data_IF_716088146662
#
_entry.id   IF_716088146662
#
_cell.length_a   1.000
_cell.length_b   1.000
_cell.length_c   1.000
_cell.angle_alpha   90.00
_cell.angle_beta   90.00
_cell.angle_gamma   90.00
#
_symmetry.space_group_name_H-M   'P 1'
#
loop_
_entity.id
_entity.type
_entity.pdbx_description
1 polymer ?
#
# COMPACT_ATOMS: atom_id res chain seq x y z
N UNK A 1 18.77 -61.03 -44.07
CA UNK A 1 18.99 -59.50 -43.94
C UNK A 1 18.07 -59.17 -43.36
N UNK A 2 16.70 -59.43 -43.47
CA UNK A 2 15.34 -58.59 -43.55
C UNK A 2 15.24 -58.46 -41.58
N UNK A 3 15.44 -59.90 -41.23
CA UNK A 3 15.11 -59.71 -39.32
C UNK A 3 16.76 -58.60 -38.98
N UNK A 4 17.34 -58.57 -38.93
CA UNK A 4 18.56 -57.54 -38.95
C UNK A 4 18.37 -56.15 -39.16
N UNK A 5 17.59 -55.70 -40.29
CA UNK A 5 17.42 -54.26 -40.22
C UNK A 5 15.52 -54.04 -39.47
N UNK A 6 15.35 -54.72 -39.05
CA UNK A 6 13.75 -54.43 -38.36
C UNK A 6 14.47 -54.25 -37.30
N UNK A 7 15.27 -55.37 -36.55
CA UNK A 7 15.61 -54.94 -35.31
C UNK A 7 16.77 -53.50 -35.16
N UNK A 8 17.15 -53.09 -36.12
CA UNK A 8 18.05 -51.73 -36.07
C UNK A 8 16.59 -50.30 -36.11
N UNK A 9 15.80 -50.39 -37.04
CA UNK A 9 14.49 -49.77 -36.83
C UNK A 9 13.88 -49.82 -35.95
N UNK A 10 13.76 -50.80 -34.95
CA UNK A 10 13.43 -50.76 -33.92
C UNK A 10 13.92 -50.13 -32.52
N UNK A 11 15.19 -50.28 -33.07
CA UNK A 11 15.62 -50.03 -31.38
C UNK A 11 16.57 -48.27 -32.22
N UNK A 12 15.87 -47.33 -33.19
CA UNK A 12 16.21 -46.03 -33.63
C UNK A 12 14.84 -45.40 -33.70
N UNK A 13 13.87 -46.49 -33.10
CA UNK A 13 12.62 -45.63 -33.01
C UNK A 13 12.38 -45.32 -31.06
N UNK A 14 12.95 -46.39 -30.74
CA UNK A 14 13.09 -45.95 -29.31
C UNK A 14 14.04 -45.17 -28.50
N UNK A 15 15.19 -44.87 -29.47
CA UNK A 15 15.83 -43.36 -29.08
C UNK A 15 15.32 -42.30 -29.42
N UNK A 16 14.55 -41.98 -30.65
CA UNK A 16 13.84 -40.64 -30.41
C UNK A 16 12.54 -40.48 -29.66
N UNK A 17 12.06 -41.47 -28.76
CA UNK A 17 10.84 -41.45 -28.05
C UNK A 17 11.57 -41.19 -26.58
N UNK A 18 12.98 -40.98 -26.05
CA UNK A 18 13.57 -40.73 -25.14
C UNK A 18 14.00 -39.40 -25.04
N UNK A 19 14.11 -38.60 -26.49
CA UNK A 19 14.37 -37.28 -26.27
C UNK A 19 13.32 -35.82 -26.03
N UNK A 20 11.95 -36.89 -26.30
CA UNK A 20 11.08 -35.64 -26.42
C UNK A 20 10.37 -35.73 -24.91
N UNK A 21 11.03 -36.06 -23.81
CA UNK A 21 10.63 -35.83 -22.54
C UNK A 21 11.71 -34.80 -21.87
N UNK A 22 12.47 -33.66 -22.12
CA UNK A 22 12.58 -32.39 -22.19
C UNK A 22 11.40 -31.63 -21.84
N UNK A 23 10.51 -31.83 -20.88
CA UNK A 23 9.29 -30.99 -20.69
C UNK A 23 10.70 -29.66 -20.35
N UNK A 24 10.39 -28.83 -21.17
CA UNK A 24 10.70 -27.32 -21.07
C UNK A 24 9.97 -27.17 -19.38
N UNK A 25 9.67 -27.08 -18.88
CA UNK A 25 9.52 -26.03 -17.53
C UNK A 25 8.76 -24.57 -18.31
N UNK A 26 7.32 -25.17 -18.57
CA UNK A 26 7.05 -23.07 -19.29
C UNK A 26 7.31 -22.81 -17.78
N UNK A 27 7.92 -21.37 -18.28
CA UNK A 27 8.22 -20.61 -16.86
C UNK A 27 6.70 -19.84 -16.72
N UNK A 28 6.27 -20.86 -15.79
CA UNK A 28 5.07 -20.75 -15.48
C UNK A 28 5.08 -19.45 -14.66
N UNK A 29 5.07 -17.67 -15.25
CA UNK A 29 5.11 -16.76 -14.71
C UNK A 29 3.82 -17.15 -13.18
N UNK A 30 4.63 -16.58 -11.75
CA UNK A 30 3.64 -16.43 -10.86
C UNK A 30 3.30 -15.00 -10.81
N UNK A 31 2.29 -14.81 -10.32
CA UNK A 31 1.34 -13.51 -10.23
C UNK A 31 1.19 -13.82 -8.47
N UNK A 32 1.39 -12.02 -7.96
CA UNK A 32 1.35 -12.23 -6.75
C UNK A 32 0.47 -10.97 -6.71
N UNK A 33 -0.63 -11.03 -6.19
CA UNK A 33 -1.36 -10.12 -5.63
C UNK A 33 -1.21 -9.20 -4.01
N UNK A 34 -0.87 -8.04 -4.16
CA UNK A 34 -1.07 -7.26 -3.06
C UNK A 34 -1.97 -6.22 -2.98
N UNK A 35 -2.37 -6.48 -1.95
CA UNK A 35 -3.67 -5.20 -1.16
C UNK A 35 -2.81 -4.32 -0.67
N UNK A 36 -2.57 -2.68 -0.71
CA UNK A 36 -1.69 -2.27 -0.22
C UNK A 36 -2.38 -0.59 -0.09
N UNK A 37 -2.38 -0.01 0.88
CA UNK A 37 -2.80 1.33 0.90
C UNK A 37 -2.44 2.24 0.38
N UNK A 38 -3.60 3.19 -0.22
CA UNK A 38 -3.28 3.95 -1.42
C UNK A 38 -2.37 4.91 -1.41
N UNK A 39 -1.46 5.47 -0.34
CA UNK A 39 -0.31 6.51 -0.14
C UNK A 39 0.68 5.75 -0.54
N UNK A 40 1.02 4.23 -1.06
CA UNK A 40 1.92 3.77 -1.67
C UNK A 40 2.31 3.17 -2.70
N UNK A 41 1.24 3.66 -3.31
CA UNK A 41 1.14 3.66 -4.74
C UNK A 41 2.75 4.15 -5.71
N UNK A 42 2.73 5.55 -5.66
CA UNK A 42 3.67 5.45 -6.48
C UNK A 42 5.22 4.75 -5.92
N UNK A 43 5.38 4.29 -4.40
CA UNK A 43 6.68 3.90 -4.53
C UNK A 43 6.75 2.59 -4.94
N UNK A 44 5.55 1.60 -4.67
CA UNK A 44 5.71 0.36 -4.85
C UNK A 44 5.19 0.12 -6.60
N UNK A 45 4.70 1.38 -7.33
CA UNK A 45 5.17 1.11 -8.64
C UNK A 45 6.44 1.26 -9.11
N UNK A 46 7.11 2.27 -8.66
CA UNK A 46 8.79 2.28 -8.71
C UNK A 46 9.19 0.96 -8.72
N UNK A 47 9.19 0.11 -7.47
CA UNK A 47 9.61 -0.51 -7.18
C UNK A 47 9.21 -2.25 -8.01
N UNK A 48 8.18 -2.20 -8.37
CA UNK A 48 7.60 -3.09 -9.48
C UNK A 48 8.79 -3.60 -10.57
N UNK A 49 8.93 -2.22 -11.10
CA UNK A 49 9.45 -2.09 -12.18
C UNK A 49 10.88 -2.50 -12.04
N UNK A 50 11.63 -2.74 -10.37
CA UNK A 50 12.90 -3.16 -10.45
C UNK A 50 12.85 -4.32 -10.01
N UNK A 51 11.64 -4.93 -9.50
CA UNK A 51 11.85 -6.22 -8.83
C UNK A 51 11.46 -7.47 -10.26
N UNK A 52 10.53 -7.15 -10.78
CA UNK A 52 10.26 -7.20 -12.03
C UNK A 52 11.34 -7.40 -12.97
N UNK A 53 12.11 -7.04 -13.11
CA UNK A 53 13.53 -7.40 -14.24
C UNK A 53 14.25 -7.59 -13.23
N UNK A 54 14.62 -8.35 -11.92
CA UNK A 54 15.19 -9.26 -11.30
C UNK A 54 14.48 -10.68 -10.98
N UNK A 55 13.56 -10.44 -10.87
CA UNK A 55 12.84 -11.83 -11.06
C UNK A 55 11.23 -11.98 -11.80
N UNK A 56 12.55 -12.27 -13.15
CA UNK A 56 11.58 -12.33 -14.68
C UNK A 56 9.97 -13.39 -14.36
N UNK A 57 10.38 -14.32 -13.66
CA UNK A 57 9.09 -15.37 -13.77
C UNK A 57 8.24 -14.60 -12.26
N UNK A 58 8.23 -13.40 -11.88
CA UNK A 58 7.41 -13.12 -11.12
C UNK A 58 6.40 -11.89 -11.40
N UNK A 59 4.94 -11.71 -11.82
CA UNK A 59 4.44 -10.22 -11.67
C UNK A 59 3.52 -10.06 -10.47
N UNK A 60 3.88 -8.52 -10.58
CA UNK A 60 3.50 -7.84 -9.12
C UNK A 60 1.84 -7.23 -9.80
N UNK A 61 0.91 -7.76 -9.02
CA UNK A 61 -0.42 -7.12 -9.69
C UNK A 61 -0.80 -6.26 -7.72
N UNK A 62 -1.26 -4.91 -8.10
CA UNK A 62 -1.37 -4.61 -7.51
C UNK A 62 -2.86 -3.98 -7.07
N UNK A 63 -3.47 -4.38 -5.56
CA UNK A 63 -4.88 -3.58 -5.51
C UNK A 63 -4.85 -2.56 -4.39
N UNK A 64 -4.74 -0.99 -4.95
CA UNK A 64 -4.57 0.04 -3.96
C UNK A 64 -5.75 0.66 -3.51
N UNK A 65 -6.32 0.89 -2.42
CA UNK A 65 -7.06 1.32 -1.88
C UNK A 65 -7.54 1.77 -0.11
N UNK A 66 -8.11 1.93 0.59
CA UNK A 66 -8.01 2.13 1.95
C UNK A 66 -8.01 0.77 2.83
N UNK A 67 -6.95 1.27 3.61
CA UNK A 67 -6.64 -0.16 4.25
C UNK A 67 -7.71 -1.01 5.47
N UNK A 68 -8.63 -0.40 5.67
CA UNK A 68 -9.56 -0.98 6.04
C UNK A 68 -10.70 -1.62 5.62
N UNK A 69 -10.69 -0.76 3.77
CA UNK A 69 -11.68 -1.37 2.84
C UNK A 69 -10.76 -3.03 2.15
N UNK A 70 -9.17 -2.68 2.11
CA UNK A 70 -8.73 -3.78 1.65
C UNK A 70 -8.80 -4.94 3.21
N UNK A 71 -8.65 -4.48 4.40
CA UNK A 71 -8.78 -5.37 5.51
C UNK A 71 -10.11 -6.34 5.48
N UNK A 72 -11.02 -5.67 5.24
CA UNK A 72 -12.47 -6.45 4.86
C UNK A 72 -12.54 -7.08 3.26
N UNK A 73 -11.78 -6.71 2.48
CA UNK A 73 -11.70 -7.83 1.41
C UNK A 73 -11.31 -8.90 1.43
N UNK A 74 -9.77 -8.72 2.52
CA UNK A 74 -9.25 -10.00 2.60
C UNK A 74 -9.79 -10.91 3.63
N UNK A 75 -10.80 -10.63 4.35
CA UNK A 75 -11.66 -11.29 5.48
C UNK A 75 -13.08 -11.73 4.58
N UNK A 76 -13.32 -11.21 3.49
CA UNK A 76 -14.49 -12.35 2.25
C UNK A 76 -13.83 -13.06 1.39
N UNK A 77 -12.23 -13.15 1.98
CA UNK A 77 -12.10 -14.13 0.68
C UNK A 77 -11.17 -14.21 -0.39
N UNK A 78 -11.25 -12.27 -0.79
CA UNK A 78 -10.56 -11.94 -2.02
C UNK A 78 -8.89 -12.33 -1.90
N UNK A 79 -8.48 -12.44 -2.97
CA UNK A 79 -7.56 -12.61 -3.62
C UNK A 79 -6.56 -12.12 -3.32
N UNK A 80 -5.17 -12.25 -2.26
CA UNK A 80 -4.20 -11.26 -1.79
C UNK A 80 -3.15 -12.38 -1.10
N UNK A 81 -1.96 -12.03 -1.66
CA UNK A 81 -0.62 -12.86 -1.06
C UNK A 81 -0.10 -11.88 -0.29
N UNK A 82 0.19 -11.07 -0.04
CA UNK A 82 0.73 -9.83 0.59
C UNK A 82 -0.14 -8.92 0.68
N UNK A 83 -0.73 -8.19 2.09
CA UNK A 83 -1.18 -7.18 2.74
C UNK A 83 0.06 -5.74 3.04
N UNK A 84 -0.25 -4.44 2.67
CA UNK A 84 0.58 -3.35 3.07
C UNK A 84 -0.33 -2.46 3.82
N UNK A 85 -0.74 -2.09 4.97
CA UNK A 85 -1.38 -1.49 5.28
C UNK A 85 -1.05 0.14 5.76
N UNK A 86 -1.57 0.86 5.92
CA UNK A 86 -1.28 2.31 6.66
C UNK A 86 -2.10 2.34 8.10
N UNK A 87 -2.19 1.65 8.36
CA UNK A 87 -2.36 1.14 9.84
C UNK A 87 -2.65 -0.17 10.54
N UNK A 88 -1.72 -0.46 12.14
CA UNK A 88 -1.19 -1.31 12.32
C UNK A 88 -2.90 -2.31 13.08
N UNK A 89 -4.08 -1.50 13.62
CA UNK A 89 -5.18 -1.75 13.51
C UNK A 89 -5.52 -2.94 12.78
N UNK A 90 -5.41 -2.34 11.75
CA UNK A 90 -5.89 -3.27 9.91
C UNK A 90 -5.55 -4.59 10.01
N UNK A 91 -4.18 -4.54 9.92
CA UNK A 91 -3.25 -5.59 10.11
C UNK A 91 -3.41 -6.64 11.16
N UNK A 92 -3.71 -5.81 12.88
CA UNK A 92 -3.65 -6.87 13.88
C UNK A 92 -5.00 -6.97 13.97
N UNK A 93 -6.23 -7.24 12.92
CA UNK A 93 -6.81 -7.44 12.95
C UNK A 93 -6.97 -8.55 12.20
N UNK A 94 -6.24 -8.55 11.15
CA UNK A 94 -5.91 -9.99 10.14
C UNK A 94 -5.40 -11.28 11.01
N UNK A 95 -4.45 -10.42 11.91
CA UNK A 95 -3.24 -11.52 13.04
C UNK A 95 -4.57 -12.44 13.57
N UNK A 96 -4.92 -11.37 14.29
CA UNK A 96 -6.10 -12.35 15.29
C UNK A 96 -7.07 -13.37 14.59
N UNK A 97 -7.32 -12.88 13.43
CA UNK A 97 -8.58 -14.02 12.99
C UNK A 97 -7.80 -15.04 12.29
N UNK A 98 -6.24 -14.99 12.29
CA UNK A 98 -5.41 -16.33 11.88
C UNK A 98 -5.31 -16.22 10.29
N UNK A 99 -5.43 -15.10 9.66
CA UNK A 99 -5.26 -14.78 8.42
C UNK A 99 -3.84 -14.04 7.60
N UNK A 100 -3.03 -13.84 8.64
CA UNK A 100 -1.89 -13.62 8.44
C UNK A 100 -0.96 -14.23 10.20
N UNK A 101 -0.33 -14.78 10.23
CA UNK A 101 0.25 -15.17 10.96
C UNK A 101 1.56 -13.99 11.55
N UNK A 102 1.26 -14.27 12.88
CA UNK A 102 2.12 -12.56 13.65
C UNK A 102 3.79 -12.78 13.83
N UNK A 103 4.69 -14.21 13.58
CA UNK A 103 5.63 -13.79 12.62
C UNK A 103 5.88 -13.61 11.50
N UNK A 104 4.92 -13.09 10.51
CA UNK A 104 5.21 -12.70 9.11
C UNK A 104 4.28 -11.50 9.22
N UNK A 105 4.47 -10.65 10.18
CA UNK A 105 4.07 -9.28 10.17
C UNK A 105 4.72 -8.52 10.62
N UNK A 106 5.59 -7.20 10.51
CA UNK A 106 6.44 -6.37 10.79
C UNK A 106 6.16 -5.10 10.40
N UNK A 107 6.27 -4.04 11.20
CA UNK A 107 6.03 -2.50 10.82
C UNK A 107 7.40 -1.95 10.32
N UNK A 108 7.08 -1.69 8.64
CA UNK A 108 8.43 -1.66 7.48
C UNK A 108 8.13 0.09 7.68
N UNK A 109 7.67 0.77 7.64
CA UNK A 109 7.17 1.73 7.59
C UNK A 109 6.75 2.82 8.17
N UNK A 110 7.04 4.24 8.88
CA UNK A 110 5.81 5.55 9.42
C UNK A 110 6.10 6.75 8.23
N UNK A 111 4.99 7.58 8.62
CA UNK A 111 4.18 8.59 7.91
C UNK A 111 4.02 9.90 9.17
N UNK A 112 3.96 10.73 8.31
CA UNK A 112 3.40 11.78 9.33
C UNK A 112 2.02 12.15 8.50
N UNK A 113 0.89 12.90 9.30
CA UNK A 113 -0.39 13.29 8.84
C UNK A 113 -0.44 15.19 8.86
N UNK A 114 -0.36 15.39 7.84
CA UNK A 114 -0.17 16.54 7.45
C UNK A 114 -1.67 17.54 6.74
N UNK A 115 -1.87 18.64 6.75
CA UNK A 115 -3.14 19.22 6.00
C UNK A 115 -2.43 20.25 4.80
N UNK A 116 -2.88 19.69 4.15
CA UNK A 116 -2.75 20.22 2.49
C UNK A 116 -3.91 20.99 2.01
N UNK A 117 -3.65 22.37 1.23
CA UNK A 117 -4.71 23.07 0.47
C UNK A 117 -4.08 23.45 -0.94
N UNK A 118 -5.27 23.77 -1.73
CA UNK A 118 -4.57 24.22 -3.02
C UNK A 118 -3.24 24.88 -3.29
N UNK A 119 -2.86 24.59 -4.69
CA UNK A 119 -1.17 25.67 -4.62
C UNK A 119 -1.48 27.17 -4.34
N UNK A 120 -0.65 27.95 -3.65
CA UNK A 120 -0.62 29.45 -3.22
C UNK A 120 -1.86 29.66 -2.20
N UNK A 121 -2.13 28.73 -1.81
CA UNK A 121 -3.22 28.90 -0.13
C UNK A 121 -2.91 28.04 0.76
N UNK A 122 -1.08 28.00 0.66
CA UNK A 122 -0.66 27.19 2.45
C UNK A 122 -0.71 28.36 3.14
N UNK A 123 -0.11 29.78 3.16
CA UNK A 123 -1.08 30.34 4.66
C UNK A 123 -1.99 31.06 5.01
N UNK A 124 -3.09 30.12 4.00
CA UNK A 124 -4.66 30.51 4.78
C UNK A 124 -4.92 30.02 5.83
N UNK A 125 -4.17 29.04 5.91
CA UNK A 125 -4.49 27.74 7.39
C UNK A 125 -2.98 27.03 7.90
N UNK A 126 -2.72 28.49 9.01
CA UNK A 126 -1.38 27.68 10.34
C UNK A 126 -1.42 26.68 10.84
N UNK A 127 -3.33 25.83 11.19
CA UNK A 127 -3.25 25.10 12.45
C UNK A 127 -4.68 24.56 12.13
N UNK A 128 -4.64 23.62 13.35
CA UNK A 128 -5.96 23.23 13.81
C UNK A 128 -6.93 24.01 13.97
N UNK A 129 -6.80 24.91 14.81
CA UNK A 129 -8.10 26.17 15.29
C UNK A 129 -8.35 26.76 14.48
N UNK A 130 -7.57 26.80 12.52
CA UNK A 130 -7.80 28.00 12.18
C UNK A 130 -8.82 27.26 10.57
N UNK A 131 -9.55 25.92 11.05
CA UNK A 131 -10.18 24.99 10.16
C UNK A 131 -11.70 25.43 10.25
N UNK A 132 -11.44 26.33 11.79
CA UNK A 132 -12.99 26.68 12.04
C UNK A 132 -13.62 27.91 11.33
N UNK A 133 -12.20 28.84 11.16
CA UNK A 133 -12.64 29.75 10.30
C UNK A 133 -13.73 29.72 8.95
N UNK A 134 -13.72 31.28 8.47
CA UNK A 134 -14.93 31.44 7.54
C UNK A 134 -13.93 30.93 6.21
N UNK A 135 -12.65 30.39 6.04
CA UNK A 135 -11.68 30.34 4.97
C UNK A 135 -11.41 28.72 4.39
N UNK A 136 -11.69 28.31 5.47
CA UNK A 136 -11.99 26.63 5.32
C UNK A 136 -13.72 26.78 5.17
N UNK A 137 -14.59 26.30 4.18
CA UNK A 137 -15.57 25.86 3.92
C UNK A 137 -16.36 24.33 3.97
N UNK A 138 -14.75 23.95 2.91
CA UNK A 138 -15.12 22.03 3.07
C UNK A 138 -13.69 21.74 3.68
N UNK A 139 -13.63 20.48 4.00
CA UNK A 139 -12.39 19.83 4.68
C UNK A 139 -12.72 18.29 3.98
N UNK A 140 -11.88 18.12 3.61
CA UNK A 140 -11.75 16.59 3.26
C UNK A 140 -11.26 15.94 3.40
N UNK A 141 -11.53 14.96 4.13
CA UNK A 141 -11.11 13.77 5.24
C UNK A 141 -11.52 12.30 5.22
N UNK A 142 -10.77 11.25 4.54
CA UNK A 142 -10.82 9.93 4.68
C UNK A 142 -11.92 9.48 5.71
N UNK A 143 -13.04 8.58 5.12
CA UNK A 143 -13.90 8.34 6.07
C UNK A 143 -13.31 7.22 6.69
N UNK A 144 -13.32 8.05 8.26
CA UNK A 144 -12.28 7.11 9.44
C UNK A 144 -12.71 5.97 9.94
N UNK A 145 -14.11 5.78 9.31
CA UNK A 145 -14.11 3.49 9.98
C UNK A 145 -13.85 3.05 8.98
N UNK A 146 -13.05 3.61 7.47
CA UNK A 146 -12.31 2.71 6.78
C UNK A 146 -10.85 3.12 6.16
N UNK A 147 -10.81 4.60 6.12
CA UNK A 147 -9.67 5.25 5.93
C UNK A 147 -8.65 5.31 7.17
N UNK A 148 -7.43 5.04 6.91
CA UNK A 148 -6.78 5.50 8.67
C UNK A 148 -6.28 6.48 8.70
N UNK A 149 -5.67 7.57 7.12
CA UNK A 149 -5.59 9.27 7.26
C UNK A 149 -6.86 9.60 7.78
N UNK A 150 -8.06 9.42 7.74
CA UNK A 150 -9.37 9.93 8.16
C UNK A 150 -9.16 9.47 9.89
N UNK A 151 -9.05 8.17 10.23
CA UNK A 151 -9.15 8.01 11.41
C UNK A 151 -7.85 8.69 12.37
N UNK A 152 -6.94 9.17 12.09
CA UNK A 152 -5.86 9.88 12.50
C UNK A 152 -6.21 11.10 12.59
N UNK A 153 -7.16 11.71 11.18
CA UNK A 153 -7.43 12.94 11.44
C UNK A 153 -8.26 13.36 12.50
N UNK A 154 -9.33 12.17 12.63
CA UNK A 154 -10.28 12.26 13.30
C UNK A 154 -9.76 12.23 14.81
N UNK A 155 -8.97 11.20 15.26
CA UNK A 155 -7.98 11.31 16.44
C UNK A 155 -7.65 12.49 16.78
N UNK A 156 -6.87 13.00 15.66
CA UNK A 156 -6.05 14.90 16.48
C UNK A 156 -7.30 15.57 16.80
N UNK A 157 -8.37 15.84 15.68
CA UNK A 157 -9.76 16.63 15.77
C UNK A 157 -10.30 16.69 17.30
N UNK A 158 -10.34 14.99 17.45
CA UNK A 158 -11.01 14.98 18.86
C UNK A 158 -10.24 15.36 20.19
N UNK A 159 -8.97 15.41 20.18
CA UNK A 159 -8.61 15.82 20.91
C UNK A 159 -8.01 17.33 21.12
N UNK A 160 -8.22 17.47 20.10
CA UNK A 160 -8.60 19.33 19.79
C UNK A 160 -9.41 19.75 20.16
N UNK A 161 -10.66 19.20 20.42
CA UNK A 161 -12.06 19.39 20.58
C UNK A 161 -12.86 19.55 19.64
N UNK A 162 -12.21 19.47 18.37
CA UNK A 162 -12.95 20.44 17.54
C UNK A 162 -13.83 19.59 16.36
N UNK A 163 -13.54 17.96 16.50
CA UNK A 163 -14.29 16.94 15.44
C UNK A 163 -15.90 17.38 15.28
N UNK A 164 -16.57 17.61 16.64
CA UNK A 164 -18.24 17.86 16.20
C UNK A 164 -18.40 18.94 15.35
N UNK A 165 -17.56 20.27 15.49
CA UNK A 165 -17.92 21.75 14.31
C UNK A 165 -17.63 21.54 13.29
N UNK A 166 -16.11 20.39 13.17
CA UNK A 166 -15.87 20.18 11.64
C UNK A 166 -16.61 19.28 10.96
N UNK A 167 -17.75 18.50 11.81
CA UNK A 167 -17.96 17.57 10.86
C UNK A 167 -19.55 18.22 9.73
N UNK A 168 -19.67 19.54 10.16
CA UNK A 168 -20.73 19.81 8.76
C UNK A 168 -19.87 20.10 7.86
N UNK A 169 -18.29 20.65 8.24
CA UNK A 169 -17.75 21.34 6.80
C UNK A 169 -16.92 19.83 6.06
N UNK A 170 -17.23 18.17 6.44
CA UNK A 170 -16.15 17.23 5.92
C UNK A 170 -17.18 16.91 4.79
N UNK A 171 -16.06 16.51 3.50
CA UNK A 171 -16.13 16.05 2.71
C UNK A 171 -15.58 14.67 3.27
N UNK A 172 -16.36 13.26 2.74
CA UNK A 172 -15.64 12.21 2.78
C UNK A 172 -15.26 12.09 1.74
N UNK A 173 -14.06 10.82 1.92
CA UNK A 173 -13.10 10.11 0.88
C UNK A 173 -13.35 8.87 0.84
N UNK A 174 -13.13 7.66 0.05
CA UNK A 174 -13.24 6.51 0.25
C UNK A 174 -12.05 6.05 0.45
N UNK A 175 -10.57 7.20 0.20
CA UNK A 175 -8.95 6.85 0.42
C UNK A 175 -8.05 8.17 0.35
N UNK A 176 -7.10 7.85 0.90
CA UNK A 176 -6.55 9.64 1.11
C UNK A 176 -5.90 9.72 -0.45
N UNK A 177 -5.86 9.37 -1.44
CA UNK A 177 -5.36 9.71 -2.83
C UNK A 177 -7.12 10.40 -2.58
N UNK A 178 -7.91 10.31 -2.99
CA UNK A 178 -9.03 10.80 -3.36
C UNK A 178 -9.06 12.15 -2.35
N UNK A 179 -8.82 12.51 -1.48
CA UNK A 179 -8.86 13.65 -0.56
C UNK A 179 -7.79 14.59 -0.67
N UNK A 180 -6.52 13.65 -1.47
CA UNK A 180 -5.70 14.63 -2.45
C UNK A 180 -5.88 15.53 -3.76
N UNK A 181 -6.84 14.46 -4.13
CA UNK A 181 -7.43 14.67 -5.36
C UNK A 181 -8.42 16.14 -5.52
N UNK A 182 -9.35 15.93 -3.95
CA UNK A 182 -10.34 16.96 -4.04
C UNK A 182 -9.66 17.94 -3.53
N UNK A 183 -8.85 17.88 -3.31
CA UNK A 183 -7.43 19.78 -2.61
C UNK A 183 -7.28 20.24 -4.53
N UNK A 184 -6.39 18.73 -4.68
CA UNK A 184 -5.75 18.98 -6.35
C UNK A 184 -6.81 20.12 -7.32
N UNK A 185 -7.92 19.66 -7.12
CA UNK A 185 -9.36 20.20 -7.91
C UNK A 185 -10.01 21.23 -7.65
N UNK A 186 -9.38 21.92 -6.38
CA UNK A 186 -10.25 23.00 -5.75
C UNK A 186 -11.34 22.61 -5.57
N UNK A 187 -11.85 21.17 -5.02
CA UNK A 187 -13.68 20.72 -4.66
C UNK A 187 -13.66 20.84 -3.39
N UNK A 188 -12.56 21.41 -2.62
CA UNK A 188 -12.27 21.71 -1.50
C UNK A 188 -11.40 22.59 -0.82
N UNK A 189 -11.23 23.54 0.17
CA UNK A 189 -10.58 24.41 0.49
C UNK A 189 -8.91 23.75 1.13
N UNK A 190 -8.97 22.80 2.37
CA UNK A 190 -8.34 21.69 2.75
C UNK A 190 -8.31 20.24 2.73
N UNK A 191 -7.43 19.27 3.32
CA UNK A 191 -7.49 17.96 3.23
C UNK A 191 -6.42 17.44 4.25
N UNK A 192 -6.76 16.05 4.66
CA UNK A 192 -5.80 15.83 5.60
C UNK A 192 -5.72 14.67 4.81
N UNK A 193 -3.94 14.17 4.34
CA UNK A 193 -3.33 13.47 3.89
C UNK A 193 -2.11 12.89 4.77
N UNK A 194 -1.13 12.12 4.26
CA UNK A 194 0.44 11.92 4.81
C UNK A 194 1.50 12.52 3.99
N UNK A 195 1.93 12.61 4.30
CA UNK A 195 2.98 13.24 3.77
C UNK A 195 3.38 13.38 2.80
N UNK A 196 3.79 11.79 2.22
CA UNK A 196 4.01 11.07 1.36
C UNK A 196 3.34 11.47 0.34
N UNK A 197 1.84 11.97 0.77
CA UNK A 197 0.31 12.27 -0.45
C UNK A 197 0.71 13.85 -1.04
N UNK A 198 0.88 14.54 -0.24
CA UNK A 198 1.89 16.08 -0.31
C UNK A 198 2.27 15.73 -1.28
N UNK A 199 3.88 15.08 -1.04
CA UNK A 199 5.04 15.37 -1.68
C UNK A 199 4.99 14.87 -3.21
N UNK A 200 3.42 14.14 -3.79
CA UNK A 200 3.39 13.39 -4.79
C UNK A 200 2.51 14.63 -5.79
N UNK A 201 2.36 15.84 -5.27
CA UNK A 201 1.58 16.84 -5.87
C UNK A 201 1.76 17.97 -5.13
N UNK A 202 3.06 18.34 -4.83
CA UNK A 202 3.65 19.70 -4.95
C UNK A 202 3.74 20.83 -5.59
N UNK A 203 3.27 20.33 -7.40
CA UNK A 203 2.96 21.02 -7.85
C UNK A 203 1.62 21.84 -7.90
N UNK A 204 0.68 21.33 -7.38
CA UNK A 204 -0.70 21.36 -6.93
C UNK A 204 -1.30 21.73 -5.46
N UNK A 205 -0.74 21.32 -4.61
CA UNK A 205 -0.70 21.49 -3.06
C UNK A 205 0.21 21.95 -2.50
N UNK A 206 -0.15 22.86 -1.47
CA UNK A 206 0.74 23.37 -0.49
C UNK A 206 0.50 22.66 0.98
N UNK A 207 1.47 22.20 1.33
CA UNK A 207 1.74 21.61 2.77
C UNK A 207 1.23 22.83 3.72
N UNK A 208 0.18 23.13 4.46
CA UNK A 208 -0.31 24.63 5.02
C UNK A 208 0.61 23.96 6.62
N UNK A 209 0.46 22.70 7.04
CA UNK A 209 0.93 22.49 7.92
C UNK A 209 0.92 21.11 8.69
N UNK A 210 2.45 20.65 9.30
CA UNK A 210 2.31 19.36 9.83
C UNK A 210 1.29 19.04 11.40
N UNK A 211 0.42 18.11 10.90
CA UNK A 211 -0.29 18.03 12.51
C UNK A 211 0.59 17.52 13.70
N UNK A 212 0.47 17.98 14.94
CA UNK A 212 0.78 17.62 16.11
C UNK A 212 1.06 16.14 16.28
N UNK A 213 2.24 15.44 16.20
CA UNK A 213 2.26 13.90 16.35
C UNK A 213 1.60 13.49 17.87
N UNK A 214 1.93 14.75 18.88
CA UNK A 214 1.07 13.80 20.06
C UNK A 214 -0.38 14.25 20.35
N UNK A 215 -1.06 14.49 18.93
CA UNK A 215 -2.54 14.53 19.14
C UNK A 215 -3.04 13.31 18.20
N UNK A 216 -1.85 12.15 17.88
CA UNK A 216 -2.85 10.89 17.11
C UNK A 216 -1.61 9.70 17.73
N UNK A 217 -1.84 8.64 17.15
CA UNK A 217 -1.06 7.13 17.22
C UNK A 217 -0.34 7.35 16.12
N UNK A 218 0.75 7.12 16.75
CA UNK A 218 1.91 6.80 15.90
C UNK A 218 1.21 5.79 14.35
N UNK A 219 1.62 6.95 13.20
CA UNK A 219 1.32 5.69 12.06
C UNK A 219 2.38 5.08 10.85
N UNK A 220 1.82 3.82 11.51
CA UNK A 220 2.85 3.13 11.23
C UNK A 220 2.32 1.80 10.06
N UNK A 221 3.04 1.54 9.04
CA UNK A 221 2.82 1.17 7.72
C UNK A 221 3.72 -0.77 7.84
N UNK A 222 2.53 -1.32 8.78
CA UNK A 222 2.71 -3.07 8.70
C UNK A 222 2.61 -3.49 7.54
N UNK A 223 3.55 -4.99 7.06
CA UNK A 223 3.21 -5.64 6.18
C UNK A 223 2.91 -7.01 6.87
N UNK A 224 2.14 -7.82 6.07
CA UNK A 224 1.98 -9.23 6.52
C UNK A 224 1.77 -10.52 5.30
N UNK A 225 2.14 -11.20 5.09
CA UNK A 225 1.95 -12.59 4.70
C UNK A 225 0.47 -12.94 4.89
N UNK A 226 -0.30 -13.15 3.91
CA UNK A 226 -1.48 -13.99 3.59
C UNK A 226 -1.35 -15.28 3.97
N UNK A 227 -2.10 -15.78 4.70
CA UNK A 227 -1.71 -17.41 5.19
C UNK A 227 -2.54 -18.25 3.97
N UNK A 228 -3.48 -17.88 2.78
CA UNK A 228 -4.22 -18.84 1.74
C UNK A 228 -3.17 -18.46 0.84
N UNK A 229 -1.93 -17.47 0.69
CA UNK A 229 -1.20 -17.78 -0.74
C UNK A 229 -0.91 -18.51 -1.10
N UNK A 230 -0.89 -19.30 -2.48
CA UNK A 230 -0.53 -20.25 -2.94
C UNK A 230 0.80 -20.10 -3.67
N UNK A 231 1.77 -19.25 -3.29
CA UNK A 231 3.18 -18.48 -3.56
C UNK A 231 3.73 -18.35 -2.91
N UNK A 232 3.81 -19.03 -1.93
CA UNK A 232 4.51 -19.14 0.09
C UNK A 232 5.78 -18.59 -0.87
N UNK A 233 7.03 -19.40 -1.77
CA UNK A 233 8.38 -19.14 -1.79
C UNK A 233 8.45 -17.29 -2.62
N UNK A 234 7.62 -17.13 -3.71
CA UNK A 234 7.72 -16.19 -4.39
C UNK A 234 7.05 -14.77 -3.37
N UNK A 235 6.14 -14.70 -2.46
CA UNK A 235 5.84 -13.75 -1.65
C UNK A 235 6.84 -14.03 -0.75
N UNK A 236 7.22 -14.76 0.04
CA UNK A 236 8.38 -14.39 0.91
C UNK A 236 9.63 -13.60 0.34
N UNK A 237 10.17 -14.09 -0.66
CA UNK A 237 11.51 -13.51 -1.21
C UNK A 237 11.09 -12.08 -1.85
N UNK A 238 9.97 -11.78 -1.85
CA UNK A 238 9.24 -10.23 -2.02
C UNK A 238 8.98 -9.46 -0.61
N UNK A 239 8.54 -10.62 0.77
CA UNK A 239 8.42 -9.50 1.26
C UNK A 239 10.22 -9.66 2.20
N UNK A 240 10.63 -10.02 1.96
CA UNK A 240 12.38 -10.16 2.16
C UNK A 240 13.21 -9.04 1.76
N UNK A 241 12.32 -8.68 0.18
CA UNK A 241 13.15 -7.70 -0.34
C UNK A 241 12.84 -6.21 -0.20
N UNK A 242 11.53 -6.34 0.42
CA UNK A 242 10.82 -5.26 0.67
C UNK A 242 11.59 -4.71 2.09
N UNK A 243 12.48 -5.54 2.84
CA UNK A 243 12.91 -5.02 3.89
C UNK A 243 14.93 -4.61 3.32
N UNK A 244 14.64 -5.01 2.32
CA UNK A 244 16.54 -4.46 2.05
C UNK A 244 16.63 -3.15 2.30
N UNK A 245 18.12 -2.43 2.48
CA UNK A 245 18.40 -1.42 1.82
C UNK A 245 18.15 -0.77 0.91
N UNK A 246 17.60 -1.06 -0.07
CA UNK A 246 17.30 -0.76 -1.62
C UNK A 246 15.97 -0.16 -1.38
N UNK A 247 15.22 -0.78 -1.51
CA UNK A 247 13.89 -0.86 -0.86
C UNK A 247 13.23 -0.21 -0.38
N UNK A 248 14.00 -0.16 0.99
CA UNK A 248 14.08 1.11 1.99
C UNK A 248 14.47 2.43 2.24
N UNK A 249 15.06 2.54 0.93
CA UNK A 249 15.46 4.02 0.53
C UNK A 249 14.52 4.35 -0.36
N UNK A 250 14.58 3.35 -1.61
CA UNK A 250 13.74 4.01 -2.24
C UNK A 250 12.33 4.74 -1.22
N UNK A 251 11.52 3.91 -0.82
CA UNK A 251 10.23 4.36 0.08
C UNK A 251 10.63 6.16 0.64
N UNK A 252 11.92 5.91 1.40
CA UNK A 252 12.53 7.12 2.19
C UNK A 252 12.45 8.04 1.13
N UNK A 253 13.00 8.28 -0.56
CA UNK A 253 12.64 8.93 -1.46
C UNK A 253 11.18 9.28 -1.79
N UNK A 254 10.25 8.78 -1.41
CA UNK A 254 8.73 8.77 -1.49
C UNK A 254 8.64 10.02 0.00
N UNK A 255 9.07 9.77 0.56
CA UNK A 255 8.81 10.37 1.83
C UNK A 255 8.57 9.95 3.05
N UNK A 256 8.68 8.31 2.92
CA UNK A 256 8.02 7.39 4.14
C UNK A 256 9.63 7.74 5.23
N UNK A 257 9.08 7.39 6.08
CA UNK A 257 9.79 7.19 7.20
C UNK A 257 10.51 5.50 7.56
N UNK A 258 11.45 5.64 8.39
CA UNK A 258 11.64 4.27 9.15
C UNK A 258 11.02 4.11 10.65
N UNK A 259 10.29 3.18 11.44
CA UNK A 259 10.02 2.99 12.51
C UNK A 259 11.39 3.25 13.69
N UNK A 260 11.20 4.11 14.07
CA UNK A 260 11.86 3.89 15.37
C UNK A 260 11.73 2.57 16.09
N UNK A 261 13.10 2.06 16.38
CA UNK A 261 13.34 0.82 17.20
C UNK A 261 13.10 0.94 18.28
N UNK A 262 12.06 0.42 18.75
CA UNK A 262 11.50 0.59 20.42
C UNK A 262 12.00 -0.40 21.40
#
# INVERSE_FOLDING_TARGET
>A
MKRKAMALMMAIVTIVVLAACGKDAADTKVELTISAAASLTDALNELKAGYEKEHPGVTLLFNYGASGSLQQQIEQGAPADLFLSAAAKNMDALVDKGLIDAKDRINLLSNELVLVTPEGKGDSVGSVQDLLSHSVSKLAIGIPESVPAGAYAKEALTNAGQWDQLQEKAVQAKDVRQVLQYVETGNVDAGFVYRTDALSSESKTDIAFAVDPGSYKPILYPIGIIKATKHEKQVRELYDYLQTEEALNLFVKYGFSLPKQS
#
